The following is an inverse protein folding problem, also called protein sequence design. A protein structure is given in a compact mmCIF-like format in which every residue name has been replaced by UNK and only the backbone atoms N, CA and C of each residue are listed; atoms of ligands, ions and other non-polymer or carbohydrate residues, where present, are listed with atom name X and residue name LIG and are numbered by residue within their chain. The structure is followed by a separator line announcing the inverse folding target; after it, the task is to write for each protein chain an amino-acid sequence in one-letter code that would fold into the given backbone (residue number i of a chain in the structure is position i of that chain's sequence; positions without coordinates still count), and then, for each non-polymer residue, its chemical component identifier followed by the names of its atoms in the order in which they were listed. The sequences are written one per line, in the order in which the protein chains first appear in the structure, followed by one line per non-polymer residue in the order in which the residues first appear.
data_IF_465543955679
#
_entry.id   IF_465543955679
#
_cell.length_a   1.000
_cell.length_b   1.000
_cell.length_c   1.000
_cell.angle_alpha   90.00
_cell.angle_beta   90.00
_cell.angle_gamma   90.00
#
_symmetry.space_group_name_H-M   'P 1'
#
loop_
_entity.id
_entity.type
_entity.pdbx_description
1 polymer ?
#
# COMPACT_ATOMS: atom_id res chain seq x y z
N UNK A 1 -22.69 0.29 2.32
CA UNK A 1 -22.05 -1.57 3.22
C UNK A 1 -22.63 -2.18 1.38
N UNK A 2 -21.65 -2.96 1.07
CA UNK A 2 -22.04 -3.92 0.41
C UNK A 2 -21.69 -5.13 0.98
N UNK A 3 -22.86 -5.69 0.70
CA UNK A 3 -23.25 -7.19 1.36
C UNK A 3 -23.07 -8.29 0.00
N UNK A 4 -21.62 -9.53 0.26
CA UNK A 4 -21.39 -10.52 -0.17
C UNK A 4 -22.50 -11.24 -0.19
N UNK A 5 -22.98 -12.55 -1.34
CA UNK A 5 -24.10 -13.23 -1.45
C UNK A 5 -24.24 -14.35 -0.27
N UNK A 6 -23.69 -14.33 0.61
CA UNK A 6 -23.33 -15.29 2.13
C UNK A 6 -23.91 -14.62 3.05
N UNK A 7 -24.10 -12.82 3.33
CA UNK A 7 -24.45 -11.67 4.15
C UNK A 7 -23.34 -12.10 5.21
N UNK A 8 -21.73 -11.99 4.76
CA UNK A 8 -20.49 -11.64 4.78
C UNK A 8 -20.52 -10.04 4.83
N UNK A 9 -20.31 -9.21 5.65
CA UNK A 9 -20.06 -7.96 5.81
C UNK A 9 -18.48 -7.87 4.90
N UNK A 10 -18.30 -7.64 3.76
CA UNK A 10 -16.82 -7.94 2.97
C UNK A 10 -16.39 -6.10 3.18
N UNK A 11 -15.30 -6.21 3.67
CA UNK A 11 -14.29 -4.77 4.28
C UNK A 11 -14.05 -4.25 2.60
N UNK A 12 -13.76 -3.02 3.06
CA UNK A 12 -13.17 -2.86 1.72
C UNK A 12 -11.38 -3.07 1.74
N UNK A 13 -11.40 -3.09 0.72
CA UNK A 13 -9.66 -3.89 0.38
C UNK A 13 -8.76 -2.89 0.30
N UNK A 14 -7.98 -3.25 1.33
CA UNK A 14 -6.35 -2.19 1.48
C UNK A 14 -5.55 -2.86 0.89
N UNK A 15 -4.80 -2.21 0.31
CA UNK A 15 -3.22 -2.86 -0.47
C UNK A 15 -2.15 -2.27 0.57
N UNK A 16 -1.32 -2.55 1.52
CA UNK A 16 -0.69 -2.36 2.61
C UNK A 16 0.93 -2.06 1.72
N UNK A 17 1.15 -1.19 1.71
CA UNK A 17 2.50 -1.12 1.02
C UNK A 17 3.96 -0.88 2.21
N UNK A 18 4.80 -0.96 1.83
CA UNK A 18 6.04 -1.50 2.89
C UNK A 18 6.58 -0.40 3.59
N UNK A 19 6.00 0.66 3.47
CA UNK A 19 6.21 1.78 4.40
C UNK A 19 5.37 1.63 5.68
N UNK A 20 4.36 0.83 5.76
CA UNK A 20 3.66 0.54 6.83
C UNK A 20 4.35 -0.54 8.06
N UNK A 21 4.47 -1.47 7.81
CA UNK A 21 5.08 -2.39 8.47
C UNK A 21 6.32 -1.90 8.37
N UNK A 22 7.45 -0.62 8.16
CA UNK A 22 8.55 0.01 7.94
C UNK A 22 8.24 0.81 9.16
N UNK A 23 7.19 1.92 9.16
CA UNK A 23 6.95 2.78 10.44
C UNK A 23 6.42 1.91 12.05
N UNK A 24 5.50 0.90 11.76
CA UNK A 24 5.10 0.29 12.95
C UNK A 24 6.17 -0.22 13.47
N UNK A 25 7.40 -1.31 13.14
CA UNK A 25 8.27 -1.79 13.31
C UNK A 25 9.47 -1.08 13.84
N UNK A 26 9.96 0.37 13.07
CA UNK A 26 10.40 1.23 13.55
C UNK A 26 10.83 1.84 14.65
N UNK A 27 11.99 2.20 15.38
CA UNK A 27 12.06 2.97 16.69
C UNK A 27 11.84 4.20 16.63
N UNK A 28 11.12 4.78 17.47
CA UNK A 28 10.98 6.27 17.76
C UNK A 28 11.63 7.03 17.45
N UNK A 29 11.32 7.84 16.35
CA UNK A 29 11.73 8.74 15.76
C UNK A 29 12.44 9.86 16.55
N UNK A 30 13.48 11.23 16.45
CA UNK A 30 13.74 11.87 16.63
C UNK A 30 13.16 13.12 15.78
N UNK A 31 13.13 13.15 14.59
CA UNK A 31 12.37 13.62 14.05
C UNK A 31 10.32 14.04 13.67
N UNK A 32 10.00 14.59 14.32
CA UNK A 32 8.57 15.21 14.75
C UNK A 32 8.08 15.06 13.26
N UNK A 33 8.22 14.98 12.40
CA UNK A 33 7.32 14.86 11.08
C UNK A 33 7.19 13.42 11.22
N UNK A 34 8.64 12.47 11.08
CA UNK A 34 8.24 11.05 11.29
C UNK A 34 7.95 10.34 12.18
N UNK A 35 7.87 10.83 13.29
CA UNK A 35 7.62 10.43 14.90
C UNK A 35 5.99 10.71 14.76
N UNK A 36 5.00 11.95 14.00
CA UNK A 36 3.94 11.83 14.06
C UNK A 36 3.29 10.76 12.98
N UNK A 37 4.01 10.61 11.72
CA UNK A 37 3.46 9.50 11.13
C UNK A 37 3.59 8.21 11.42
N UNK A 38 4.74 7.60 12.30
CA UNK A 38 4.80 6.69 13.59
C UNK A 38 3.37 6.30 14.34
N UNK A 39 3.10 7.41 14.75
CA UNK A 39 1.93 7.24 15.76
C UNK A 39 0.56 7.22 14.84
N UNK A 40 0.25 8.14 13.48
CA UNK A 40 -0.97 7.92 13.28
C UNK A 40 -0.98 6.45 12.53
N UNK A 41 0.26 5.52 11.90
CA UNK A 41 0.38 4.29 11.56
C UNK A 41 -0.68 2.94 12.68
N UNK A 42 0.54 3.38 13.99
CA UNK A 42 -0.19 2.56 15.16
C UNK A 42 -1.33 2.82 15.23
N UNK A 43 -2.16 3.94 15.24
CA UNK A 43 -3.39 4.36 15.54
C UNK A 43 -4.59 4.16 14.48
N UNK A 44 -3.98 3.67 13.57
CA UNK A 44 -4.35 3.54 12.35
C UNK A 44 -4.73 2.24 12.79
N UNK A 45 -3.46 0.92 12.53
CA UNK A 45 -3.52 -0.43 12.86
C UNK A 45 -4.39 -1.05 13.86
N UNK A 46 -4.22 -0.41 14.96
CA UNK A 46 -4.90 -0.72 16.24
C UNK A 46 -6.24 -0.22 16.37
N UNK A 47 -6.70 0.54 15.58
CA UNK A 47 -8.29 0.99 15.67
C UNK A 47 -9.02 1.10 14.45
N UNK A 48 -8.58 0.70 13.40
CA UNK A 48 -8.90 1.09 12.18
C UNK A 48 -9.13 -0.28 10.83
N UNK A 49 -7.67 -0.61 11.46
CA UNK A 49 -7.47 -2.51 10.30
C UNK A 49 -8.64 -3.30 10.72
N UNK A 50 -9.25 -3.55 11.57
CA UNK A 50 -10.14 -4.38 11.55
C UNK A 50 -11.66 -4.43 10.61
N UNK A 51 -11.98 -2.91 10.62
CA UNK A 51 -12.45 -2.48 9.15
C UNK A 51 -12.57 -2.80 8.35
N UNK A 52 -11.35 -3.21 7.27
CA UNK A 52 -10.90 -3.62 6.56
C UNK A 52 -10.35 -5.37 5.82
N UNK A 53 -10.39 -5.06 4.79
CA UNK A 53 -9.91 -6.33 4.39
C UNK A 53 -8.40 -6.58 4.11
N UNK A 54 -7.35 -6.58 4.75
CA UNK A 54 -5.72 -5.84 3.94
C UNK A 54 -5.29 -7.08 3.52
N UNK A 55 -4.61 -6.82 2.44
CA UNK A 55 -3.32 -7.53 1.38
C UNK A 55 -2.08 -7.12 1.38
N UNK A 56 -0.95 -7.99 0.98
CA UNK A 56 0.08 -7.53 0.45
C UNK A 56 0.85 -8.24 -0.59
N UNK A 57 1.62 -8.55 -1.38
CA UNK A 57 2.15 -8.63 -2.27
C UNK A 57 3.60 -9.40 -2.18
N UNK A 58 4.21 -10.31 -2.51
CA UNK A 58 5.59 -10.81 -2.26
C UNK A 58 6.25 -9.43 -2.20
N UNK A 59 6.18 -8.81 -3.46
CA UNK A 59 7.47 -7.41 -3.21
C UNK A 59 7.06 -6.98 -1.89
N UNK A 60 5.85 -6.75 -0.87
CA UNK A 60 6.15 -6.33 -0.03
C UNK A 60 6.89 -7.10 1.01
N UNK A 61 6.55 -8.45 0.81
CA UNK A 61 7.63 -9.43 1.72
C UNK A 61 9.14 -9.16 1.68
N UNK A 62 9.83 -8.88 0.21
CA UNK A 62 11.25 -9.11 0.05
C UNK A 62 11.30 -7.83 0.71
N UNK A 63 10.72 -7.11 0.10
CA UNK A 63 11.56 -5.35 0.97
C UNK A 63 11.09 -5.63 2.38
N UNK A 64 10.51 -5.91 2.93
CA UNK A 64 10.13 -5.77 4.67
C UNK A 64 10.82 -6.68 5.23
N UNK A 65 11.67 -8.16 4.40
CA UNK A 65 12.62 -8.86 4.60
C UNK A 65 14.09 -8.43 4.88
N UNK A 66 14.35 -6.96 3.76
CA UNK A 66 15.78 -6.32 3.54
C UNK A 66 15.88 -5.65 5.28
N UNK A 67 17.22 -5.24 5.42
CA UNK A 67 18.00 -4.27 5.94
C UNK A 67 18.26 -5.30 7.35
N UNK A 68 18.35 -4.31 8.91
CA UNK A 68 18.46 -4.75 9.79
C UNK A 68 17.27 -5.84 9.84
N UNK A 69 18.25 -7.54 10.95
CA UNK A 69 17.81 -9.09 10.51
C UNK A 69 16.39 -8.61 11.99
N UNK A 70 16.76 -7.61 13.13
CA UNK A 70 15.73 -7.42 13.95
C UNK A 70 14.43 -7.06 13.65
N UNK A 71 14.35 -5.25 13.45
CA UNK A 71 13.62 -5.01 12.36
C UNK A 71 12.86 -5.65 11.28
N UNK A 72 13.35 -6.56 10.35
CA UNK A 72 12.83 -7.49 9.29
C UNK A 72 11.91 -8.27 9.91
N UNK A 73 12.01 -9.17 11.05
CA UNK A 73 11.29 -10.16 11.86
C UNK A 73 9.94 -9.25 12.53
N UNK A 74 10.30 -7.80 12.94
CA UNK A 74 9.21 -7.47 13.69
C UNK A 74 8.32 -7.12 12.40
N UNK A 75 8.66 -6.52 11.05
CA UNK A 75 7.83 -6.11 9.92
C UNK A 75 7.16 -7.46 9.47
N UNK A 76 7.88 -8.73 9.15
CA UNK A 76 7.07 -9.83 8.78
C UNK A 76 6.45 -10.58 9.86
N UNK A 77 6.46 -10.49 11.18
CA UNK A 77 5.12 -10.63 12.25
C UNK A 77 4.30 -10.29 12.05
N UNK A 78 4.47 -8.78 11.63
CA UNK A 78 3.22 -7.74 11.47
C UNK A 78 2.34 -8.19 10.64
N UNK A 79 2.95 -8.80 9.59
CA UNK A 79 2.50 -9.11 8.06
C UNK A 79 1.84 -10.62 8.53
N UNK A 80 1.99 -11.18 9.26
CA UNK A 80 2.09 -12.71 9.67
C UNK A 80 0.70 -13.35 8.82
N UNK A 81 -0.28 -12.66 9.25
CA UNK A 81 -2.02 -12.99 8.94
C UNK A 81 -2.60 -12.56 7.89
N UNK A 82 -1.32 -11.56 6.97
CA UNK A 82 -2.13 -10.65 5.96
C UNK A 82 -1.83 -11.52 4.24
N UNK A 83 -3.18 -11.50 4.15
CA UNK A 83 -3.19 -12.37 2.73
C UNK A 83 -2.37 -12.32 1.76
N UNK A 84 -1.21 -12.84 1.04
CA UNK A 84 -0.42 -12.35 -0.04
C UNK A 84 -1.12 -12.69 -1.78
N UNK A 85 -1.37 -11.28 -2.00
CA UNK A 85 -1.47 -11.46 -3.60
C UNK A 85 -0.08 -11.95 -4.44
N UNK A 86 -0.35 -12.37 -5.66
CA UNK A 86 0.86 -13.20 -6.05
C UNK A 86 1.31 -12.14 -7.18
N UNK A 87 2.14 -12.40 -7.64
CA UNK A 87 2.89 -11.05 -9.06
C UNK A 87 2.98 -12.09 -10.22
N UNK A 88 1.71 -11.65 -11.17
CA UNK A 88 1.70 -12.19 -12.32
C UNK A 88 2.43 -11.32 -13.61
N UNK A 89 2.61 -12.20 -14.55
CA UNK A 89 2.86 -11.75 -15.88
C UNK A 89 2.45 -10.18 -16.30
N UNK A 90 1.40 -10.21 -16.28
CA UNK A 90 0.52 -8.80 -16.79
C UNK A 90 0.58 -7.91 -15.53
N UNK A 91 0.88 -8.25 -14.32
CA UNK A 91 1.19 -7.35 -13.04
C UNK A 91 2.46 -6.33 -13.76
N UNK A 92 2.95 -6.99 -13.89
CA UNK A 92 4.81 -6.58 -13.96
C UNK A 92 4.53 -5.72 -15.57
N UNK A 93 4.30 -6.07 -16.43
CA UNK A 93 3.99 -5.69 -17.97
C UNK A 93 2.80 -4.28 -17.25
N UNK A 94 2.43 -4.30 -16.63
CA UNK A 94 1.27 -2.96 -15.87
C UNK A 94 2.03 -1.99 -15.18
N UNK A 95 3.07 -2.38 -14.04
CA UNK A 95 4.40 -1.81 -13.45
C UNK A 95 5.26 -1.47 -14.54
N UNK A 96 5.77 -1.83 -15.52
CA UNK A 96 7.07 -1.23 -16.85
C UNK A 96 6.00 -0.53 -17.51
N UNK A 97 4.64 -0.28 -17.84
CA UNK A 97 4.34 0.54 -18.53
C UNK A 97 4.15 1.82 -17.82
N UNK A 98 3.87 2.16 -16.12
CA UNK A 98 4.21 3.14 -15.17
C UNK A 98 5.40 3.83 -15.37
N UNK A 99 6.12 2.84 -15.29
CA UNK A 99 7.50 3.65 -15.51
C UNK A 99 8.13 3.83 -17.11
N UNK A 100 7.46 3.13 -18.30
CA UNK A 100 8.11 3.29 -19.51
C UNK A 100 7.32 4.85 -20.25
N UNK A 101 5.81 5.00 -19.94
CA UNK A 101 4.94 5.44 -20.37
C UNK A 101 4.17 6.35 -19.53
N UNK A 102 4.56 6.45 -18.03
CA UNK A 102 4.05 6.80 -16.83
C UNK A 102 5.48 7.98 -16.11
N UNK A 103 5.28 8.53 -15.16
CA UNK A 103 5.78 9.32 -14.08
C UNK A 103 6.80 8.60 -13.59
N UNK A 104 7.08 7.65 -13.12
CA UNK A 104 7.20 6.62 -12.40
C UNK A 104 9.25 6.82 -12.64
N UNK A 105 9.98 6.73 -12.33
CA UNK A 105 11.09 6.69 -13.03
C UNK A 105 11.24 5.29 -12.36
N UNK A 106 12.55 4.77 -13.81
CA UNK A 106 12.97 3.50 -13.64
C UNK A 106 13.39 3.42 -12.17
N UNK A 107 14.47 3.97 -11.52
CA UNK A 107 14.73 3.60 -10.20
C UNK A 107 14.29 3.42 -8.81
N UNK A 108 12.26 4.00 -9.24
CA UNK A 108 11.72 3.75 -8.13
C UNK A 108 10.55 2.65 -8.82
N UNK A 109 10.88 1.93 -9.59
CA UNK A 109 10.15 0.56 -10.11
C UNK A 109 9.27 -0.61 -9.57
N UNK A 110 9.90 -0.07 -7.81
CA UNK A 110 9.44 -1.12 -6.89
C UNK A 110 8.32 -0.38 -6.59
N UNK A 111 7.84 1.02 -6.60
CA UNK A 111 6.88 1.71 -6.40
C UNK A 111 5.67 1.35 -7.30
N UNK A 112 6.10 1.50 -8.75
CA UNK A 112 5.23 1.20 -9.92
C UNK A 112 4.77 -0.19 -9.91
N UNK A 113 5.49 -0.84 -9.35
CA UNK A 113 4.76 -2.40 -8.71
C UNK A 113 3.75 -2.15 -8.03
N UNK A 114 4.09 -1.78 -6.77
CA UNK A 114 3.22 -1.73 -5.92
C UNK A 114 2.04 -1.04 -6.32
N UNK A 115 1.71 -0.20 -6.93
CA UNK A 115 0.95 0.27 -7.67
C UNK A 115 -0.21 -0.39 -8.70
N UNK A 116 0.74 -1.16 -9.17
CA UNK A 116 0.18 -1.89 -10.37
C UNK A 116 -0.79 -3.73 -9.86
N UNK A 117 0.05 -4.13 -8.73
CA UNK A 117 -0.55 -5.24 -7.80
C UNK A 117 -1.99 -4.73 -7.24
N UNK A 118 -2.12 -3.04 -6.19
CA UNK A 118 -3.46 -2.54 -6.03
C UNK A 118 -4.45 -2.65 -6.57
N UNK A 119 -4.02 -2.24 -8.36
CA UNK A 119 -4.98 -1.71 -9.40
C UNK A 119 -5.19 -3.13 -10.00
N UNK A 120 -4.45 -3.86 -10.37
CA UNK A 120 -4.69 -5.50 -10.55
C UNK A 120 -5.70 -6.40 -10.19
N UNK A 121 -5.60 -6.44 -8.77
CA UNK A 121 -6.11 -7.19 -8.29
C UNK A 121 -7.66 -6.33 -7.09
N UNK A 122 -7.58 -5.19 -8.09
CA UNK A 122 -9.00 -4.49 -7.44
C UNK A 122 -9.32 -3.86 -6.17
N UNK A 123 -8.14 -3.32 -5.60
CA UNK A 123 -8.21 -2.93 -4.18
C UNK A 123 -9.02 -1.57 -4.13
N UNK A 124 -9.71 -1.51 -3.15
CA UNK A 124 -10.11 -0.32 -2.68
C UNK A 124 -9.21 0.83 -2.68
N UNK A 125 -8.60 0.57 -1.67
CA UNK A 125 -7.08 1.52 -1.46
C UNK A 125 -6.11 1.00 -1.43
N UNK A 126 -5.46 1.59 -1.63
CA UNK A 126 -3.40 1.73 -1.66
C UNK A 126 -3.17 2.46 -0.56
N UNK A 127 -2.91 1.78 0.67
CA UNK A 127 -2.11 2.75 2.21
C UNK A 127 -0.21 2.50 1.93
N UNK A 128 -0.23 4.05 2.33
CA UNK A 128 1.03 4.40 2.05
C UNK A 128 1.65 5.64 2.49
N UNK A 129 2.73 5.71 3.23
CA UNK A 129 3.26 7.01 3.23
C UNK A 129 4.84 7.16 1.88
N UNK A 130 4.47 6.90 1.69
CA UNK A 130 5.38 7.38 -0.21
C UNK A 130 5.18 8.22 -0.66
N UNK A 131 5.10 9.68 -0.43
CA UNK A 131 4.61 10.66 -0.73
C UNK A 131 4.82 11.23 -1.86
N UNK A 132 6.36 10.57 -2.08
CA UNK A 132 7.32 10.98 -3.31
C UNK A 132 6.79 10.37 -4.65
N UNK A 133 6.42 9.21 -5.08
CA UNK A 133 6.25 8.48 -5.84
C UNK A 133 5.17 7.79 -6.18
N UNK A 134 4.45 7.35 -5.07
CA UNK A 134 3.09 6.85 -4.92
C UNK A 134 1.99 7.41 -4.45
N UNK A 135 1.70 8.44 -3.32
CA UNK A 135 0.71 9.08 -2.45
C UNK A 135 1.20 10.63 -3.45
N UNK A 136 1.46 10.55 -4.32
CA UNK A 136 2.18 12.05 -4.85
C UNK A 136 1.02 12.63 -5.48
N UNK A 137 0.24 13.92 -5.52
CA UNK A 137 -0.89 14.12 -6.17
C UNK A 137 -0.28 14.30 -7.37
N UNK A 138 0.62 15.24 -7.64
CA UNK A 138 0.82 15.28 -9.45
C UNK A 138 1.42 14.18 -10.19
N UNK A 139 2.21 13.23 -9.58
CA UNK A 139 2.01 11.91 -10.27
C UNK A 139 0.90 11.39 -10.30
N UNK A 140 0.17 11.45 -9.39
CA UNK A 140 -1.24 10.17 -9.21
C UNK A 140 -1.98 10.53 -10.70
N UNK A 141 -2.07 11.95 -11.15
CA UNK A 141 -2.78 12.12 -12.47
C UNK A 141 -2.60 11.40 -13.26
N UNK A 142 -1.12 11.27 -14.05
CA UNK A 142 -0.77 10.84 -15.19
C UNK A 142 -0.76 9.36 -14.84
N UNK A 143 -0.44 8.74 -13.65
CA UNK A 143 -0.43 7.31 -13.46
C UNK A 143 -1.91 6.80 -13.41
N UNK A 144 -3.12 7.58 -12.84
CA UNK A 144 -4.02 7.27 -13.33
C UNK A 144 -4.67 7.22 -14.77
N UNK A 145 -4.11 8.36 -15.65
CA UNK A 145 -4.25 8.03 -17.37
C UNK A 145 -3.55 7.13 -17.98
N UNK A 146 -2.44 6.30 -17.55
CA UNK A 146 -1.96 5.18 -17.85
C UNK A 146 -2.49 4.14 -17.29
N UNK A 147 -3.30 3.89 -16.11
CA UNK A 147 -3.88 2.49 -15.79
C UNK A 147 -5.23 2.50 -16.95
N UNK A 148 -5.74 3.60 -17.20
CA UNK A 148 -7.13 3.97 -17.57
C UNK A 148 -7.05 3.47 -19.71
N UNK A 149 -5.38 4.08 -20.11
CA UNK A 149 -5.49 3.29 -21.18
C UNK A 149 -5.17 1.39 -21.16
N UNK A 150 -4.37 1.24 -19.85
CA UNK A 150 -4.09 -0.15 -20.21
C UNK A 150 -5.68 -0.99 -19.69
N UNK A 151 -7.04 -0.20 -19.38
CA UNK A 151 -8.13 -0.76 -18.62
C UNK A 151 -8.55 -1.02 -17.97
N UNK A 152 -7.37 -0.19 -16.65
CA UNK A 152 -7.42 -0.27 -15.32
C UNK A 152 -8.50 0.82 -14.88
N UNK A 153 -8.76 0.93 -13.24
CA UNK A 153 -8.94 1.66 -12.42
C UNK A 153 -8.02 2.03 -11.46
N UNK A 154 -7.53 2.79 -10.93
CA UNK A 154 -6.41 3.06 -10.14
C UNK A 154 -7.65 3.15 -8.89
N UNK A 155 -6.62 2.55 -7.84
CA UNK A 155 -7.26 2.43 -5.82
C UNK A 155 -7.12 4.18 -5.73
N UNK A 156 -8.20 4.74 -4.48
CA UNK A 156 -7.78 5.44 -3.80
C UNK A 156 -6.47 5.13 -2.99
N UNK A 157 -5.18 6.27 -3.13
CA UNK A 157 -3.80 6.07 -2.78
C UNK A 157 -3.81 7.01 -1.58
N UNK A 158 -3.73 6.58 -0.58
CA UNK A 158 -3.94 7.16 0.90
C UNK A 158 -2.84 7.28 1.68
N UNK A 159 -2.79 7.67 2.67
CA UNK A 159 -2.24 7.61 4.05
C UNK A 159 -3.02 6.88 5.01
N UNK A 160 -1.97 6.29 6.31
CA UNK A 160 -3.02 5.92 7.13
C UNK A 160 -4.07 7.04 7.73
N UNK A 161 -3.35 8.33 7.72
CA UNK A 161 -4.47 9.76 8.29
C UNK A 161 -5.71 10.01 7.62
N UNK A 162 -5.82 9.51 6.36
CA UNK A 162 -6.56 9.89 5.27
C UNK A 162 -7.55 9.04 5.30
N UNK A 163 -7.41 7.43 5.73
CA UNK A 163 -8.31 6.33 6.36
C UNK A 163 -8.76 6.06 7.95
N UNK A 164 -8.17 7.42 8.09
CA UNK A 164 -9.01 7.44 9.86
C UNK A 164 -10.31 7.33 10.17
N UNK A 165 -10.76 7.28 9.01
CA UNK A 165 -12.55 7.87 9.44
C UNK A 165 -12.72 9.21 10.20
N UNK A 166 -14.16 9.24 10.57
CA UNK A 166 -14.50 10.33 11.50
C UNK A 166 -14.06 9.85 13.04
N UNK A 167 -13.88 10.70 13.48
CA UNK A 167 -13.38 10.40 15.15
C UNK A 167 -14.49 11.08 15.65
N UNK A 168 -15.31 9.79 16.29
CA UNK A 168 -16.45 10.72 17.07
C UNK A 168 -15.99 10.91 18.65
#
# INVERSE_FOLDING_TARGET
MKFGRNGIQVGAKVYVETTIPSYLAARPSRDLLIAAHQQLTWEWWESRRPAFDLYISEAVLDESAAGDATLARMRLQLLAEVPILALTGEILKLAEALVTEGPIPRKAAGDALHIAVATAYACDYLLTWNCRHIANAEIQRTVRRVLRRHGFEMPTICTPEELMGEVE
#
